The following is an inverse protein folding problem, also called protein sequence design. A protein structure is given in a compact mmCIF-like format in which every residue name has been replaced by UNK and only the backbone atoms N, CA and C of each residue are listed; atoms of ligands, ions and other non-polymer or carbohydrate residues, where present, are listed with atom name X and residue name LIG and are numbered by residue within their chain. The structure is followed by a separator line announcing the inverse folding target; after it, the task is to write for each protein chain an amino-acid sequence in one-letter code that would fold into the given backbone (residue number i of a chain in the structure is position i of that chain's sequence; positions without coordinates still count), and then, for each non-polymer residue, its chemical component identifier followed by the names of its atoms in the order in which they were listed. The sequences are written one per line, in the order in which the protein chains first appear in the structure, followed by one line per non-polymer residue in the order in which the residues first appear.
data_IF_733997429203
#
_entry.id   IF_733997429203
#
_cell.length_a   1.000
_cell.length_b   1.000
_cell.length_c   1.000
_cell.angle_alpha   90.00
_cell.angle_beta   90.00
_cell.angle_gamma   90.00
#
_symmetry.space_group_name_H-M   'P 1'
#
loop_
_entity.id
_entity.type
_entity.pdbx_description
1 polymer ?
2 non-polymer ?
3 non-polymer ?
4 water ?
#
# COMPACT_ATOMS: atom_id res chain seq x y z
N UNK A 3 -10.00 -16.45 -8.94
CA UNK A 3 -10.99 -15.46 -9.49
C UNK A 3 -11.59 -14.47 -8.48
N UNK A 4 -10.87 -14.15 -7.42
CA UNK A 4 -11.30 -13.18 -6.40
C UNK A 4 -11.41 -11.75 -6.94
N UNK A 5 -12.32 -10.98 -6.40
CA UNK A 5 -12.43 -9.60 -6.80
C UNK A 5 -11.53 -8.85 -5.82
N UNK A 6 -10.48 -8.21 -6.34
CA UNK A 6 -9.53 -7.53 -5.42
C UNK A 6 -9.78 -6.03 -5.39
N UNK A 7 -9.27 -5.37 -4.35
CA UNK A 7 -9.48 -3.97 -4.21
C UNK A 7 -8.33 -3.35 -3.49
N UNK A 8 -8.10 -2.09 -3.79
CA UNK A 8 -7.13 -1.29 -3.03
C UNK A 8 -7.92 -0.11 -2.46
N UNK A 9 -7.79 0.17 -1.18
CA UNK A 9 -8.43 1.33 -0.62
C UNK A 9 -7.39 2.12 0.17
N UNK A 10 -7.51 3.47 0.09
CA UNK A 10 -6.66 4.41 0.84
C UNK A 10 -7.57 5.21 1.74
N UNK A 11 -7.30 5.20 3.04
CA UNK A 11 -8.12 6.03 3.90
C UNK A 11 -7.58 6.06 5.28
N UNK A 12 -8.43 6.41 6.24
CA UNK A 12 -8.00 6.53 7.62
C UNK A 12 -8.66 5.48 8.54
N UNK A 13 -7.88 4.96 9.46
CA UNK A 13 -8.42 4.02 10.45
C UNK A 13 -9.49 4.76 11.26
N UNK A 14 -10.71 4.18 11.39
CA UNK A 14 -11.73 4.87 12.19
C UNK A 14 -11.46 4.76 13.72
N UNK A 15 -10.60 3.83 14.12
CA UNK A 15 -10.30 3.59 15.54
C UNK A 15 -8.99 2.86 15.62
N UNK A 16 -8.43 2.83 16.82
CA UNK A 16 -7.28 1.99 17.11
C UNK A 16 -7.63 0.56 16.72
N UNK A 17 -6.72 -0.16 16.02
CA UNK A 17 -7.03 -1.53 15.56
C UNK A 17 -7.32 -2.45 16.77
N UNK A 18 -8.22 -3.43 16.60
CA UNK A 18 -8.67 -4.27 17.76
C UNK A 18 -7.59 -5.17 18.39
N UNK A 19 -7.19 -6.21 17.69
CA UNK A 19 -6.21 -7.21 18.23
C UNK A 19 -6.80 -8.24 19.22
N UNK A 20 -7.02 -9.43 18.71
CA UNK A 20 -7.47 -10.53 19.50
C UNK A 20 -6.72 -11.77 19.09
N UNK A 21 -6.91 -12.80 19.91
CA UNK A 21 -6.35 -14.13 19.66
C UNK A 21 -7.48 -15.12 19.65
N UNK A 22 -7.40 -16.05 18.70
CA UNK A 22 -8.45 -17.04 18.52
C UNK A 22 -8.18 -18.23 19.43
N UNK A 23 -9.05 -19.24 19.31
CA UNK A 23 -8.86 -20.49 20.02
C UNK A 23 -7.45 -21.03 19.80
N UNK A 24 -7.04 -21.18 18.52
CA UNK A 24 -5.75 -21.77 18.15
C UNK A 24 -4.52 -20.97 18.60
N UNK A 25 -4.77 -19.81 19.21
CA UNK A 25 -3.73 -18.84 19.57
C UNK A 25 -3.30 -17.93 18.42
N UNK A 26 -4.14 -17.86 17.38
CA UNK A 26 -3.85 -17.03 16.20
C UNK A 26 -4.34 -15.61 16.41
N UNK A 27 -3.44 -14.67 16.17
CA UNK A 27 -3.77 -13.24 16.19
C UNK A 27 -4.79 -12.89 15.09
N UNK A 28 -5.82 -12.15 15.47
CA UNK A 28 -6.70 -11.49 14.52
C UNK A 28 -6.85 -9.97 14.81
N UNK A 29 -6.88 -9.15 13.76
CA UNK A 29 -7.14 -7.74 13.94
C UNK A 29 -8.31 -7.27 13.03
N UNK A 30 -9.29 -6.60 13.62
CA UNK A 30 -10.33 -5.96 12.85
C UNK A 30 -10.17 -4.44 12.84
N UNK A 31 -10.39 -3.82 11.69
CA UNK A 31 -10.43 -2.35 11.66
C UNK A 31 -11.30 -1.89 10.51
N UNK A 32 -11.70 -0.63 10.55
CA UNK A 32 -12.47 -0.04 9.47
C UNK A 32 -11.69 1.10 8.81
N UNK A 33 -11.59 1.09 7.49
CA UNK A 33 -10.92 2.18 6.74
C UNK A 33 -12.00 3.14 6.25
N UNK A 34 -11.89 4.40 6.63
CA UNK A 34 -12.77 5.42 6.09
C UNK A 34 -12.04 6.18 4.99
N UNK A 35 -12.51 6.05 3.78
CA UNK A 35 -11.94 6.76 2.66
C UNK A 35 -12.89 7.88 2.24
N UNK A 36 -12.42 9.12 2.34
CA UNK A 36 -13.21 10.24 1.88
C UNK A 36 -12.52 10.94 0.68
N UNK A 37 -13.09 10.81 -0.53
CA UNK A 37 -12.50 11.52 -1.66
C UNK A 37 -12.26 13.04 -1.41
N UNK A 46 -8.56 22.11 -4.46
CA UNK A 46 -9.26 21.11 -3.67
C UNK A 46 -10.62 20.72 -4.26
N UNK A 47 -11.26 19.71 -3.67
CA UNK A 47 -12.60 19.25 -4.08
C UNK A 47 -13.58 19.03 -2.92
N UNK A 48 -13.70 20.03 -2.04
CA UNK A 48 -14.53 19.93 -0.79
C UNK A 48 -14.34 18.61 0.02
N UNK A 49 -15.44 17.94 0.37
CA UNK A 49 -15.38 16.56 0.83
C UNK A 49 -16.37 15.75 0.01
N UNK A 50 -15.84 14.75 -0.71
CA UNK A 50 -16.69 13.79 -1.43
C UNK A 50 -17.37 12.81 -0.49
N UNK A 51 -18.08 11.83 -1.04
CA UNK A 51 -18.82 10.84 -0.23
C UNK A 51 -17.90 9.74 0.36
N UNK A 52 -18.00 9.49 1.66
CA UNK A 52 -17.12 8.53 2.32
C UNK A 52 -17.44 7.06 2.00
N UNK A 53 -16.41 6.25 2.05
CA UNK A 53 -16.58 4.80 1.95
C UNK A 53 -15.90 4.20 3.19
N UNK A 54 -16.64 3.39 3.96
CA UNK A 54 -16.13 2.73 5.20
C UNK A 54 -16.04 1.24 4.92
N UNK A 55 -14.84 0.73 4.76
CA UNK A 55 -14.69 -0.70 4.55
C UNK A 55 -14.16 -1.40 5.78
N UNK A 56 -14.91 -2.41 6.22
CA UNK A 56 -14.52 -3.28 7.31
C UNK A 56 -13.44 -4.23 6.80
N UNK A 57 -12.35 -4.31 7.53
CA UNK A 57 -11.19 -5.10 7.18
C UNK A 57 -10.79 -6.09 8.27
N UNK A 58 -10.25 -7.23 7.86
CA UNK A 58 -9.56 -8.08 8.83
C UNK A 58 -8.25 -8.67 8.32
N UNK A 59 -7.34 -8.91 9.25
CA UNK A 59 -6.02 -9.39 8.89
C UNK A 59 -5.61 -10.31 10.04
N UNK A 60 -4.74 -11.27 9.78
CA UNK A 60 -4.44 -12.35 10.75
C UNK A 60 -2.95 -12.48 11.00
N UNK A 61 -2.61 -13.13 12.14
CA UNK A 61 -1.24 -13.61 12.41
C UNK A 61 -0.25 -12.49 12.65
N UNK A 62 0.99 -12.67 12.22
CA UNK A 62 2.05 -11.71 12.49
C UNK A 62 1.62 -10.36 11.97
N UNK A 63 1.15 -10.32 10.71
CA UNK A 63 0.68 -9.06 10.07
C UNK A 63 -0.27 -8.35 11.00
N UNK A 64 -1.18 -9.10 11.62
CA UNK A 64 -2.14 -8.51 12.53
C UNK A 64 -1.44 -7.93 13.73
N UNK A 65 -0.41 -8.62 14.20
CA UNK A 65 0.34 -8.10 15.38
C UNK A 65 1.10 -6.81 15.03
N UNK A 66 1.76 -6.83 13.89
CA UNK A 66 2.43 -5.63 13.38
C UNK A 66 1.49 -4.40 13.26
N UNK A 67 0.30 -4.64 12.73
CA UNK A 67 -0.70 -3.58 12.59
C UNK A 67 -1.01 -2.99 13.95
N UNK A 68 -1.36 -3.87 14.89
CA UNK A 68 -1.77 -3.45 16.23
C UNK A 68 -0.66 -2.70 16.97
N UNK A 69 0.59 -3.07 16.75
CA UNK A 69 1.72 -2.37 17.38
C UNK A 69 2.07 -1.06 16.66
N UNK A 70 1.70 -0.95 15.38
CA UNK A 70 2.17 0.20 14.59
C UNK A 70 1.14 1.31 14.44
N UNK A 71 -0.14 0.98 14.32
CA UNK A 71 -1.13 1.94 13.83
C UNK A 71 -2.09 2.41 14.91
N UNK A 72 -2.64 3.59 14.72
CA UNK A 72 -3.60 4.14 15.66
C UNK A 72 -4.72 4.79 14.89
N UNK A 73 -5.75 5.19 15.62
CA UNK A 73 -6.89 5.86 15.04
C UNK A 73 -6.47 7.06 14.17
N UNK A 74 -7.07 7.18 12.99
CA UNK A 74 -6.73 8.32 12.13
C UNK A 74 -5.59 8.06 11.17
N UNK A 75 -4.80 7.02 11.41
CA UNK A 75 -3.66 6.76 10.55
C UNK A 75 -4.12 6.55 9.10
N UNK A 76 -3.39 7.18 8.17
CA UNK A 76 -3.71 7.06 6.78
C UNK A 76 -3.04 5.78 6.31
N UNK A 77 -3.82 4.89 5.69
CA UNK A 77 -3.32 3.57 5.32
C UNK A 77 -3.63 3.26 3.89
N UNK A 78 -2.82 2.39 3.32
CA UNK A 78 -3.05 1.88 1.99
C UNK A 78 -3.35 0.39 2.23
N UNK A 79 -4.51 -0.07 1.76
CA UNK A 79 -4.92 -1.44 2.04
C UNK A 79 -5.28 -2.13 0.75
N UNK A 80 -4.76 -3.33 0.56
CA UNK A 80 -5.16 -4.13 -0.63
C UNK A 80 -5.65 -5.50 -0.14
N UNK A 81 -6.67 -6.06 -0.80
CA UNK A 81 -7.10 -7.40 -0.46
C UNK A 81 -8.31 -7.83 -1.22
N UNK A 82 -9.00 -8.84 -0.72
CA UNK A 82 -10.11 -9.45 -1.48
C UNK A 82 -11.41 -8.99 -0.88
N UNK A 83 -12.36 -8.66 -1.74
CA UNK A 83 -13.64 -8.16 -1.29
C UNK A 83 -14.58 -9.36 -1.06
N UNK A 84 -15.16 -9.47 0.12
CA UNK A 84 -16.06 -10.54 0.41
C UNK A 84 -17.42 -9.95 0.74
N UNK A 85 -18.44 -10.78 0.70
CA UNK A 85 -19.78 -10.33 0.89
C UNK A 85 -20.59 -11.41 1.56
N UNK A 86 -21.55 -10.99 2.39
CA UNK A 86 -22.50 -11.90 3.02
C UNK A 86 -23.87 -11.27 2.98
N UNK A 87 -24.91 -12.10 2.93
CA UNK A 87 -26.27 -11.62 3.09
C UNK A 87 -26.93 -12.43 4.23
N UNK A 88 -27.63 -11.69 5.08
CA UNK A 88 -28.45 -12.23 6.15
C UNK A 88 -29.91 -12.03 5.78
N UNK A 89 -30.60 -13.15 5.58
CA UNK A 89 -32.04 -13.22 5.27
C UNK A 89 -32.85 -13.56 6.53
N UNK A 91 -36.43 -15.48 5.48
CA UNK A 91 -36.66 -15.78 4.07
C UNK A 91 -37.07 -14.53 3.31
N UNK A 92 -37.56 -13.54 4.07
CA UNK A 92 -38.03 -12.26 3.52
C UNK A 92 -37.68 -11.14 4.49
N UNK A 93 -37.15 -11.54 5.65
CA UNK A 93 -37.03 -10.69 6.84
C UNK A 93 -36.39 -9.33 6.65
N UNK A 94 -36.37 -8.86 5.41
CA UNK A 94 -35.58 -7.70 5.01
C UNK A 94 -34.13 -8.21 4.88
N UNK A 95 -33.71 -8.40 3.62
CA UNK A 95 -32.33 -8.81 3.31
C UNK A 95 -31.39 -7.80 3.94
N UNK A 96 -30.30 -8.30 4.48
CA UNK A 96 -29.22 -7.45 4.95
C UNK A 96 -27.91 -7.97 4.32
N UNK A 97 -27.10 -7.05 3.78
CA UNK A 97 -25.88 -7.41 3.13
C UNK A 97 -24.71 -6.57 3.69
N UNK A 98 -23.54 -7.19 3.78
CA UNK A 98 -22.40 -6.48 4.27
C UNK A 98 -21.20 -6.91 3.41
N UNK A 99 -20.19 -6.07 3.29
CA UNK A 99 -18.96 -6.49 2.61
C UNK A 99 -17.82 -6.27 3.59
N UNK A 100 -16.67 -6.82 3.27
CA UNK A 100 -15.51 -6.61 4.08
C UNK A 100 -14.31 -7.01 3.27
N UNK A 101 -13.14 -6.59 3.71
CA UNK A 101 -11.94 -6.84 2.94
C UNK A 101 -11.07 -7.78 3.72
N UNK A 102 -10.71 -8.89 3.10
CA UNK A 102 -9.66 -9.76 3.65
C UNK A 102 -8.36 -9.25 3.18
N UNK A 103 -7.63 -8.62 4.08
CA UNK A 103 -6.48 -7.84 3.70
C UNK A 103 -5.30 -8.71 3.33
N UNK A 104 -4.69 -8.45 2.20
CA UNK A 104 -3.49 -9.07 1.74
C UNK A 104 -2.25 -8.26 2.21
N UNK A 105 -2.29 -6.94 2.04
CA UNK A 105 -1.19 -6.09 2.49
C UNK A 105 -1.75 -4.76 3.03
N UNK A 106 -1.10 -4.22 4.06
CA UNK A 106 -1.48 -2.92 4.60
C UNK A 106 -0.18 -2.21 5.07
N UNK A 107 -0.15 -0.89 4.85
CA UNK A 107 0.94 -0.04 5.37
C UNK A 107 0.44 1.38 5.56
N UNK A 108 1.08 2.11 6.48
CA UNK A 108 0.76 3.52 6.63
C UNK A 108 1.27 4.30 5.44
N UNK A 109 0.43 5.14 4.87
CA UNK A 109 0.89 5.97 3.73
C UNK A 109 1.93 7.03 4.18
N UNK A 110 2.89 7.29 3.33
CA UNK A 110 3.91 8.30 3.61
C UNK A 110 3.56 9.58 2.86
N UNK A 111 2.31 9.69 2.41
CA UNK A 111 1.89 10.89 1.70
C UNK A 111 2.00 12.15 2.59
N UNK A 112 1.53 12.04 3.83
CA UNK A 112 1.57 13.15 4.75
C UNK A 112 2.32 12.78 5.98
N UNK A 113 3.21 11.80 5.91
CA UNK A 113 3.90 11.39 7.13
C UNK A 113 5.20 10.71 6.83
N UNK A 114 6.06 10.59 7.84
CA UNK A 114 7.26 9.77 7.71
C UNK A 114 7.05 8.59 8.65
N UNK A 115 7.91 7.58 8.60
CA UNK A 115 7.78 6.49 9.54
C UNK A 115 9.12 5.84 9.84
N UNK A 116 9.26 5.39 11.09
CA UNK A 116 10.43 4.59 11.44
C UNK A 116 10.06 3.13 11.22
N UNK A 117 10.74 2.47 10.28
CA UNK A 117 10.42 1.10 9.93
C UNK A 117 11.43 0.12 10.54
N UNK A 118 10.92 -0.84 11.31
CA UNK A 118 11.73 -1.85 11.95
C UNK A 118 11.27 -3.25 11.57
N UNK A 119 12.10 -3.99 10.83
CA UNK A 119 11.76 -5.38 10.50
C UNK A 119 11.72 -6.23 11.77
N UNK A 120 10.51 -6.39 12.32
CA UNK A 120 10.24 -7.19 13.54
C UNK A 120 10.53 -8.68 13.32
N UNK B 2 -9.67 11.86 -15.14
CA UNK B 2 -8.45 11.80 -15.98
C UNK B 2 -8.40 10.57 -16.95
N UNK B 3 -8.98 9.43 -16.58
CA UNK B 3 -8.91 8.18 -17.37
C UNK B 3 -7.52 7.53 -17.40
N UNK B 4 -6.75 7.69 -16.31
CA UNK B 4 -5.40 7.15 -16.18
C UNK B 4 -5.43 5.65 -15.92
N UNK B 5 -4.35 4.96 -16.24
CA UNK B 5 -4.26 3.53 -15.93
C UNK B 5 -3.53 3.37 -14.59
N UNK B 6 -4.22 2.90 -13.59
CA UNK B 6 -3.71 2.83 -12.21
C UNK B 6 -3.19 1.43 -11.89
N UNK B 7 -2.42 1.32 -10.81
CA UNK B 7 -1.84 0.07 -10.46
C UNK B 7 -1.58 0.09 -8.99
N UNK B 8 -1.63 -1.08 -8.38
CA UNK B 8 -1.10 -1.30 -7.03
C UNK B 8 0.03 -2.33 -7.14
N UNK B 9 1.20 -2.03 -6.61
CA UNK B 9 2.30 -2.99 -6.69
C UNK B 9 2.87 -3.18 -5.31
N UNK B 10 3.05 -4.44 -4.94
CA UNK B 10 3.71 -4.81 -3.68
C UNK B 10 5.08 -5.43 -3.98
N UNK B 11 6.11 -5.01 -3.26
CA UNK B 11 7.46 -5.52 -3.57
C UNK B 11 8.48 -4.89 -2.68
N UNK B 12 9.75 -5.05 -3.05
CA UNK B 12 10.83 -4.53 -2.25
C UNK B 12 11.63 -3.51 -3.05
N UNK B 13 12.01 -2.43 -2.40
CA UNK B 13 12.93 -1.46 -3.01
C UNK B 13 14.26 -2.19 -3.28
N UNK B 14 14.76 -2.07 -4.50
CA UNK B 14 16.02 -2.67 -4.89
C UNK B 14 17.26 -1.93 -4.33
N UNK B 15 17.05 -0.71 -3.85
CA UNK B 15 18.10 0.18 -3.37
C UNK B 15 17.43 1.26 -2.53
N UNK B 16 18.24 1.98 -1.73
CA UNK B 16 17.81 3.21 -1.04
C UNK B 16 17.16 4.17 -2.04
N UNK B 17 16.05 4.84 -1.63
CA UNK B 17 15.43 5.82 -2.52
C UNK B 17 16.47 6.91 -2.96
N UNK B 18 16.53 7.23 -4.25
CA UNK B 18 17.46 8.23 -4.75
C UNK B 18 16.77 9.61 -4.76
N UNK B 19 17.25 10.48 -3.89
CA UNK B 19 16.70 11.82 -3.70
C UNK B 19 17.44 12.89 -4.50
N UNK B 20 16.67 13.72 -5.21
CA UNK B 20 17.22 14.81 -6.01
C UNK B 20 16.26 15.99 -6.04
N UNK B 21 16.79 17.18 -6.26
CA UNK B 21 16.00 18.39 -6.30
C UNK B 21 16.12 18.98 -7.68
N UNK B 22 15.01 19.40 -8.27
CA UNK B 22 15.05 20.11 -9.54
C UNK B 22 15.51 21.58 -9.39
N UNK B 23 15.61 22.27 -10.52
CA UNK B 23 16.00 23.69 -10.52
C UNK B 23 15.08 24.53 -9.66
N UNK B 24 13.81 24.18 -9.62
CA UNK B 24 12.86 24.98 -8.86
C UNK B 24 13.00 24.72 -7.36
N UNK B 25 13.72 23.69 -6.99
CA UNK B 25 13.81 23.29 -5.57
C UNK B 25 12.91 22.11 -5.18
N UNK B 26 12.04 21.70 -6.10
CA UNK B 26 11.14 20.53 -5.91
C UNK B 26 11.91 19.23 -5.73
N UNK B 27 11.56 18.50 -4.68
CA UNK B 27 12.16 17.19 -4.47
C UNK B 27 11.58 16.21 -5.46
N UNK B 28 12.46 15.34 -5.97
CA UNK B 28 12.07 14.23 -6.81
C UNK B 28 12.82 12.99 -6.31
N UNK B 29 12.08 11.88 -6.14
CA UNK B 29 12.66 10.64 -5.71
C UNK B 29 12.32 9.53 -6.73
N UNK B 30 13.30 8.72 -7.09
CA UNK B 30 13.10 7.58 -7.98
C UNK B 30 13.58 6.34 -7.26
N UNK B 31 12.90 5.23 -7.50
CA UNK B 31 13.27 3.94 -6.91
C UNK B 31 12.66 2.81 -7.77
N UNK B 32 13.11 1.58 -7.56
CA UNK B 32 12.57 0.45 -8.33
C UNK B 32 11.96 -0.53 -7.34
N UNK B 33 10.73 -0.93 -7.63
CA UNK B 33 10.09 -1.96 -6.87
C UNK B 33 10.30 -3.32 -7.58
N UNK B 34 10.90 -4.26 -6.87
CA UNK B 34 11.00 -5.67 -7.31
C UNK B 34 9.90 -6.46 -6.67
N UNK B 35 8.95 -6.88 -7.49
CA UNK B 35 7.81 -7.70 -7.02
C UNK B 35 7.98 -9.17 -7.48
N UNK B 36 8.04 -10.06 -6.50
CA UNK B 36 8.32 -11.47 -6.75
C UNK B 36 7.07 -12.30 -6.45
N UNK B 37 6.40 -12.78 -7.50
CA UNK B 37 5.22 -13.60 -7.29
C UNK B 37 5.65 -14.97 -6.80
N UNK B 38 4.74 -15.69 -6.15
CA UNK B 38 4.99 -17.10 -5.78
C UNK B 38 4.29 -18.02 -6.79
N UNK B 39 5.09 -18.76 -7.57
CA UNK B 39 4.60 -19.53 -8.71
C UNK B 39 5.50 -20.70 -9.05
N UNK B 43 5.53 -29.81 -10.14
CA UNK B 43 4.54 -29.53 -9.11
C UNK B 43 4.90 -28.29 -8.27
N UNK B 44 4.43 -27.12 -8.69
CA UNK B 44 4.75 -25.87 -7.96
C UNK B 44 3.70 -24.75 -8.11
N UNK B 45 2.83 -24.61 -7.12
CA UNK B 45 1.88 -23.50 -7.11
C UNK B 45 2.48 -22.32 -6.35
N UNK B 46 1.87 -22.02 -5.21
CA UNK B 46 2.35 -21.00 -4.31
C UNK B 46 3.34 -21.65 -3.33
N UNK B 47 4.54 -21.95 -3.83
CA UNK B 47 5.67 -22.44 -3.03
C UNK B 47 6.91 -22.57 -3.95
N UNK B 48 7.21 -21.48 -4.66
CA UNK B 48 8.42 -21.30 -5.49
C UNK B 48 8.44 -19.85 -6.03
N UNK B 49 9.51 -19.10 -5.76
CA UNK B 49 9.70 -17.72 -6.32
C UNK B 49 9.56 -17.66 -7.87
N UNK B 50 8.63 -16.83 -8.34
CA UNK B 50 8.41 -16.62 -9.78
C UNK B 50 9.40 -15.61 -10.30
N UNK B 51 9.40 -15.37 -11.62
CA UNK B 51 10.26 -14.30 -12.17
C UNK B 51 9.75 -12.94 -11.65
N UNK B 52 10.68 -12.11 -11.16
CA UNK B 52 10.34 -10.80 -10.58
C UNK B 52 9.91 -9.75 -11.61
N UNK B 53 9.03 -8.84 -11.19
CA UNK B 53 8.73 -7.68 -12.02
C UNK B 53 9.43 -6.48 -11.35
N UNK B 54 10.15 -5.68 -12.15
CA UNK B 54 10.88 -4.50 -11.69
C UNK B 54 10.24 -3.28 -12.32
N UNK B 55 9.62 -2.45 -11.50
CA UNK B 55 9.03 -1.23 -12.01
C UNK B 55 9.69 -0.05 -11.33
N UNK B 56 10.19 0.87 -12.15
CA UNK B 56 10.77 2.12 -11.70
C UNK B 56 9.61 3.05 -11.29
N UNK B 57 9.76 3.72 -10.15
CA UNK B 57 8.71 4.61 -9.64
C UNK B 57 9.26 6.04 -9.44
N UNK B 58 8.42 7.05 -9.69
CA UNK B 58 8.75 8.47 -9.51
C UNK B 58 7.73 9.07 -8.55
N UNK B 59 8.26 9.85 -7.60
CA UNK B 59 7.39 10.54 -6.64
C UNK B 59 8.00 11.96 -6.37
N UNK B 60 7.15 12.93 -6.06
CA UNK B 60 7.59 14.32 -6.01
C UNK B 60 7.30 15.00 -4.67
N UNK B 61 8.06 16.08 -4.40
CA UNK B 61 7.74 17.02 -3.28
C UNK B 61 7.72 16.43 -1.91
N UNK B 62 6.72 16.81 -1.11
CA UNK B 62 6.71 16.37 0.30
C UNK B 62 6.66 14.85 0.41
N UNK B 63 5.80 14.23 -0.40
CA UNK B 63 5.72 12.75 -0.42
C UNK B 63 7.08 12.16 -0.77
N UNK B 64 7.80 12.75 -1.74
CA UNK B 64 9.17 12.26 -2.08
C UNK B 64 10.11 12.37 -0.87
N UNK B 65 10.09 13.53 -0.19
CA UNK B 65 10.93 13.70 0.99
C UNK B 65 10.52 12.72 2.08
N UNK B 66 9.21 12.56 2.28
CA UNK B 66 8.73 11.57 3.30
C UNK B 66 9.35 10.20 3.06
N UNK B 67 9.40 9.80 1.78
CA UNK B 67 9.95 8.48 1.37
C UNK B 67 11.48 8.45 1.59
N UNK B 68 12.17 9.54 1.21
CA UNK B 68 13.62 9.58 1.41
C UNK B 68 14.00 9.49 2.89
N UNK B 69 13.21 10.09 3.78
CA UNK B 69 13.37 9.99 5.21
C UNK B 69 13.04 8.63 5.84
N UNK B 70 12.11 7.88 5.23
CA UNK B 70 11.55 6.69 5.85
C UNK B 70 12.03 5.35 5.29
N UNK B 71 12.31 5.24 4.00
CA UNK B 71 12.53 3.92 3.41
C UNK B 71 14.00 3.66 3.01
N UNK B 72 14.38 2.37 3.03
CA UNK B 72 15.73 1.99 2.63
C UNK B 72 15.70 0.78 1.72
N UNK B 73 16.87 0.39 1.23
CA UNK B 73 17.05 -0.74 0.33
C UNK B 73 16.37 -1.95 0.94
N UNK B 74 15.57 -2.66 0.15
CA UNK B 74 15.01 -3.92 0.65
C UNK B 74 13.69 -3.76 1.36
N UNK B 75 13.28 -2.52 1.60
CA UNK B 75 12.03 -2.31 2.32
C UNK B 75 10.85 -2.84 1.48
N UNK B 76 9.97 -3.58 2.13
CA UNK B 76 8.72 -4.04 1.54
C UNK B 76 7.75 -2.90 1.53
N UNK B 77 7.22 -2.58 0.37
CA UNK B 77 6.31 -1.46 0.20
C UNK B 77 5.04 -1.79 -0.61
N UNK B 78 4.02 -0.99 -0.39
CA UNK B 78 2.78 -1.05 -1.10
C UNK B 78 2.71 0.28 -1.83
N UNK B 79 2.52 0.24 -3.13
CA UNK B 79 2.57 1.43 -3.94
C UNK B 79 1.35 1.46 -4.78
N UNK B 80 0.65 2.59 -4.78
CA UNK B 80 -0.37 2.81 -5.79
C UNK B 80 0.06 3.98 -6.65
N UNK B 81 -0.28 3.91 -7.93
CA UNK B 81 -0.04 5.05 -8.79
C UNK B 81 -0.53 4.85 -10.19
N UNK B 82 -0.02 5.64 -11.11
CA UNK B 82 -0.46 5.65 -12.49
C UNK B 82 0.70 5.28 -13.38
N UNK B 83 0.39 4.43 -14.37
CA UNK B 83 1.36 3.99 -15.34
C UNK B 83 1.63 5.07 -16.36
N UNK B 84 2.91 5.38 -16.58
CA UNK B 84 3.30 6.43 -17.55
C UNK B 84 4.40 5.93 -18.45
N UNK B 85 4.34 6.33 -19.71
CA UNK B 85 5.38 5.95 -20.64
C UNK B 85 6.35 7.12 -20.80
N UNK B 86 7.64 6.87 -20.68
CA UNK B 86 8.64 7.92 -20.85
C UNK B 86 9.66 7.52 -21.92
N UNK B 87 9.88 8.41 -22.89
CA UNK B 87 10.95 8.23 -23.88
C UNK B 87 12.17 9.06 -23.48
N UNK B 89 16.34 8.07 -26.02
CA UNK B 89 17.65 8.23 -26.67
C UNK B 89 18.57 9.14 -25.85
N UNK B 90 19.69 9.56 -26.47
CA UNK B 90 20.61 10.56 -25.91
C UNK B 90 21.80 10.76 -26.86
N UNK B 91 22.61 9.72 -26.99
CA UNK B 91 23.78 9.70 -27.89
C UNK B 91 23.97 8.28 -28.43
N UNK B 92 22.96 7.77 -29.14
CA UNK B 92 22.96 6.43 -29.71
C UNK B 92 21.95 6.34 -30.85
N UNK B 93 20.97 7.23 -30.82
CA UNK B 93 19.96 7.31 -31.89
C UNK B 93 18.72 6.47 -31.61
N UNK B 94 18.93 5.23 -31.17
CA UNK B 94 17.85 4.30 -30.83
C UNK B 94 16.87 4.91 -29.80
N UNK B 95 15.71 5.36 -30.28
CA UNK B 95 14.72 6.03 -29.45
C UNK B 95 13.77 5.05 -28.77
N UNK B 96 14.02 4.80 -27.48
CA UNK B 96 13.28 3.81 -26.71
C UNK B 96 12.31 4.38 -25.64
N UNK B 97 11.14 3.73 -25.51
CA UNK B 97 10.11 4.02 -24.52
C UNK B 97 10.27 3.11 -23.28
N UNK B 98 9.87 3.62 -22.11
CA UNK B 98 9.90 2.81 -20.89
C UNK B 98 8.63 3.09 -20.07
N UNK B 99 8.07 2.06 -19.44
CA UNK B 99 6.88 2.24 -18.57
C UNK B 99 7.29 2.44 -17.13
N UNK B 100 6.73 3.48 -16.50
CA UNK B 100 7.09 3.72 -15.11
C UNK B 100 5.85 4.02 -14.30
N UNK B 101 6.02 4.07 -12.99
CA UNK B 101 4.89 4.42 -12.15
C UNK B 101 5.01 5.85 -11.57
N UNK B 102 3.98 6.67 -11.76
CA UNK B 102 3.89 7.94 -11.07
C UNK B 102 3.09 7.62 -9.87
N UNK B 103 3.74 7.71 -8.73
CA UNK B 103 3.24 7.26 -7.48
C UNK B 103 2.17 8.20 -6.96
N UNK B 104 1.06 7.62 -6.52
CA UNK B 104 0.03 8.37 -5.79
C UNK B 104 0.20 8.17 -4.29
N UNK B 105 0.31 6.91 -3.83
CA UNK B 105 0.55 6.64 -2.37
C UNK B 105 1.55 5.52 -2.26
N UNK B 106 2.37 5.59 -1.23
CA UNK B 106 3.35 4.56 -0.95
C UNK B 106 3.50 4.47 0.56
N UNK B 107 3.67 3.24 1.01
CA UNK B 107 3.84 2.96 2.42
C UNK B 107 4.64 1.71 2.67
N UNK B 108 5.37 1.65 3.79
CA UNK B 108 6.00 0.36 4.13
C UNK B 108 4.92 -0.71 4.52
N UNK B 109 5.06 -1.90 3.97
CA UNK B 109 4.12 -2.95 4.33
C UNK B 109 4.40 -3.44 5.74
N UNK B 110 3.34 -3.75 6.49
CA UNK B 110 3.46 -4.27 7.83
C UNK B 110 3.40 -5.81 7.87
N UNK B 111 3.62 -6.46 6.73
CA UNK B 111 3.53 -7.89 6.67
C UNK B 111 4.67 -8.50 7.55
N UNK B 112 5.90 -8.01 7.38
CA UNK B 112 7.05 -8.55 8.17
C UNK B 112 7.71 -7.50 9.06
N UNK B 113 7.08 -6.35 9.24
CA UNK B 113 7.72 -5.23 9.90
C UNK B 113 6.71 -4.42 10.64
N UNK B 114 7.18 -3.70 11.64
CA UNK B 114 6.36 -2.74 12.37
C UNK B 114 6.83 -1.35 11.93
N UNK B 115 6.06 -0.32 12.30
CA UNK B 115 6.44 1.03 11.92
C UNK B 115 5.97 1.99 12.96
N UNK B 116 6.76 3.04 13.17
CA UNK B 116 6.35 4.14 14.02
C UNK B 116 6.11 5.32 13.08
N UNK B 117 4.86 5.71 12.95
CA UNK B 117 4.43 6.75 12.06
C UNK B 117 4.42 8.13 12.76
N UNK B 118 4.95 9.11 12.06
CA UNK B 118 4.95 10.47 12.55
C UNK B 118 4.26 11.38 11.51
N UNK B 119 3.09 11.92 11.85
CA UNK B 119 2.32 12.75 10.92
C UNK B 119 2.94 14.13 10.70
N UNK B 120 2.84 14.63 9.47
CA UNK B 120 3.37 15.95 9.07
C UNK B 120 2.61 17.07 9.78
X LIG C 1 9.92 -0.52 -15.12
X LIG C 1 9.84 0.86 -15.36
X LIG C 1 10.96 -1.21 -16.01
X LIG C 1 10.51 -1.32 -17.36
X LIG C 1 12.31 -0.52 -15.90
X LIG C 1 12.95 -0.95 -14.71
X LIG D 1 9.64 19.99 1.52
#
# INVERSE_FOLDING_TARGET
MAGDTTITIVGNLTADPELRFTSSGAAVVNFTVASTPRIYDRQSGEWKDGEALFLRCNIWREAAENVAESLTRGARVIVTGRLKQRSFETREGEKRTVVEVEVDEIGPSLRYATAKVNKASRSGGGGGGFGSGSRQAPAQMSGGVGDDPWGSAPTSGSFGVGDEEPPF
MAGDTTITIVGNLTADPELRFTSSGAAVVNFTVASTPRIYDRQSGEWKDGEALFLRCNIWREAAENVAESLTRGARVIVTGRLKQRSFETREGEKRTVVEVEVDEIGPSLRYATAKVNKASRSGGGGGGFGSGSRQAPAQMSGGVGDDPWGSAPTSGSFGVGDEEPPF
GOL C1 O1 C2 O2 C3 O3
CD CD
#
